data_IF_041731290747
#
_entry.id   IF_041731290747
#
_cell.length_a   1.000
_cell.length_b   1.000
_cell.length_c   1.000
_cell.angle_alpha   90.00
_cell.angle_beta   90.00
_cell.angle_gamma   90.00
#
_symmetry.space_group_name_H-M   'P 1'
#
loop_
_entity.id
_entity.type
_entity.pdbx_description
1 polymer ?
#
# COMPACT_ATOMS: atom_id res chain seq x y z
N UNK A 1 16.80 5.75 -4.94
CA UNK A 1 15.86 4.78 -4.57
C UNK A 1 15.99 2.77 -4.65
N UNK A 2 16.35 3.16 -5.99
CA UNK A 2 16.87 1.31 -6.22
C UNK A 2 17.98 0.89 -6.34
N UNK A 3 19.19 1.14 -4.96
CA UNK A 3 20.68 1.13 -4.91
C UNK A 3 20.93 -0.25 -4.75
N UNK A 4 19.96 -0.54 -3.60
CA UNK A 4 19.78 -2.70 -3.13
C UNK A 4 19.95 -3.29 -4.43
N UNK A 5 18.72 -2.70 -5.00
CA UNK A 5 18.65 -4.15 -6.41
C UNK A 5 19.75 -4.29 -7.40
N UNK A 6 20.56 -3.17 -7.44
CA UNK A 6 21.57 -3.46 -8.39
C UNK A 6 22.72 -4.74 -7.48
N UNK A 7 22.36 -5.17 -6.65
CA UNK A 7 23.08 -6.11 -6.01
C UNK A 7 22.98 -7.37 -5.92
N UNK A 8 21.41 -7.75 -5.40
CA UNK A 8 20.85 -8.70 -4.96
C UNK A 8 19.87 -9.23 -6.12
N UNK A 9 19.74 -8.78 -7.40
CA UNK A 9 18.26 -9.16 -8.59
C UNK A 9 19.15 -10.31 -8.78
N UNK A 10 18.33 -11.76 -8.14
CA UNK A 10 18.34 -12.88 -8.64
C UNK A 10 16.99 -13.18 -9.36
N UNK A 11 16.80 -13.46 -11.21
CA UNK A 11 15.56 -13.23 -11.75
C UNK A 11 14.74 -14.35 -10.77
N UNK A 12 14.05 -13.46 -10.44
CA UNK A 12 12.48 -14.20 -10.22
C UNK A 12 11.72 -14.69 -11.13
N UNK A 13 11.29 -15.99 -11.84
CA UNK A 13 10.55 -16.55 -13.12
C UNK A 13 9.47 -15.93 -12.79
N UNK A 14 8.45 -15.32 -11.86
CA UNK A 14 7.13 -15.29 -11.52
C UNK A 14 6.57 -13.46 -12.25
N UNK A 15 7.71 -12.38 -11.79
CA UNK A 15 7.15 -11.36 -12.59
C UNK A 15 8.16 -10.93 -13.97
N UNK A 16 7.83 -11.42 -14.91
CA UNK A 16 8.44 -10.89 -16.23
C UNK A 16 8.40 -9.33 -16.22
N UNK A 17 9.21 -8.19 -15.79
CA UNK A 17 9.17 -6.76 -16.10
C UNK A 17 9.44 -6.17 -17.41
N UNK A 18 9.95 -7.10 -18.26
CA UNK A 18 9.47 -6.55 -19.34
C UNK A 18 8.20 -6.76 -19.95
N UNK A 19 7.67 -7.47 -19.99
CA UNK A 19 6.19 -7.98 -20.02
C UNK A 19 5.30 -7.06 -19.97
N UNK A 20 5.44 -6.91 -18.25
CA UNK A 20 4.92 -5.82 -17.56
C UNK A 20 4.83 -4.65 -18.42
N UNK A 21 5.97 -3.77 -18.55
CA UNK A 21 6.41 -2.77 -19.28
C UNK A 21 5.76 -2.44 -20.42
N UNK A 22 5.89 -4.05 -20.93
CA UNK A 22 5.16 -3.71 -23.02
C UNK A 22 3.91 -3.69 -22.78
N UNK A 23 2.79 -4.79 -21.89
CA UNK A 23 1.45 -4.37 -21.38
C UNK A 23 1.08 -2.91 -20.57
N UNK A 24 2.13 -2.20 -20.09
CA UNK A 24 1.41 -1.01 -19.21
C UNK A 24 1.82 0.19 -20.77
N UNK A 25 2.15 0.06 -21.80
CA UNK A 25 2.48 0.82 -22.77
C UNK A 25 1.59 1.59 -22.88
N UNK A 26 1.84 3.30 -22.49
CA UNK A 26 0.83 4.05 -22.94
C UNK A 26 -0.04 4.13 -21.40
N UNK A 27 0.08 3.60 -20.52
CA UNK A 27 -0.68 3.02 -19.15
C UNK A 27 -0.67 4.27 -17.79
N UNK A 28 -1.67 4.69 -17.18
CA UNK A 28 -1.18 4.72 -15.74
C UNK A 28 -1.55 3.60 -14.78
N UNK A 29 -0.60 3.56 -14.29
CA UNK A 29 -0.90 2.44 -13.03
C UNK A 29 -0.60 3.77 -11.27
N UNK A 30 -0.92 3.55 -11.13
CA UNK A 30 -1.87 4.48 -9.66
C UNK A 30 -1.88 3.53 -8.14
N UNK A 31 -0.49 3.38 -7.21
CA UNK A 31 -0.66 2.88 -6.01
C UNK A 31 -1.78 4.09 -5.30
N UNK A 32 -2.63 3.66 -4.38
CA UNK A 32 -3.30 4.66 -3.50
C UNK A 32 -3.72 3.99 -2.00
N UNK A 33 -3.40 4.81 -1.14
CA UNK A 33 -2.92 4.08 0.55
C UNK A 33 -2.16 4.74 1.05
N UNK A 34 -2.05 3.66 1.96
CA UNK A 34 -1.05 4.39 3.39
C UNK A 34 0.65 3.81 2.88
N UNK A 35 1.15 3.83 4.13
CA UNK A 35 3.00 3.78 3.68
C UNK A 35 3.29 2.50 3.09
N UNK A 36 2.15 1.38 3.36
CA UNK A 36 2.15 -0.18 2.58
C UNK A 36 2.45 0.31 1.53
N UNK A 37 1.35 0.84 0.66
CA UNK A 37 1.30 0.75 -0.42
C UNK A 37 2.80 1.63 -1.37
N UNK A 38 3.27 2.45 -0.84
CA UNK A 38 3.99 3.38 -1.10
C UNK A 38 5.45 2.11 -1.16
N UNK A 39 5.10 1.34 0.03
CA UNK A 39 6.56 0.33 0.20
C UNK A 39 6.49 -0.89 -1.27
N UNK A 40 5.10 -1.10 -1.59
CA UNK A 40 4.78 -2.41 -2.98
C UNK A 40 4.59 -1.06 -3.95
N UNK A 41 4.92 -0.30 -4.33
CA UNK A 41 4.93 1.21 -5.48
C UNK A 41 6.85 1.14 -5.43
N UNK A 42 7.13 1.25 -4.77
CA UNK A 42 8.83 1.07 -4.38
C UNK A 42 9.35 0.29 -5.36
N UNK A 43 9.03 -1.19 -4.75
CA UNK A 43 9.04 -2.54 -4.76
C UNK A 43 9.06 -2.48 -6.97
N UNK A 44 7.64 -2.22 -6.69
CA UNK A 44 7.20 -2.42 -8.49
C UNK A 44 8.32 -1.64 -9.06
N UNK A 45 8.08 -0.05 -8.39
CA UNK A 45 9.26 0.92 -9.41
C UNK A 45 10.79 0.29 -9.44
N UNK A 46 11.28 -0.30 -8.58
CA UNK A 46 12.43 -0.66 -8.47
C UNK A 46 12.73 -1.83 -9.44
N UNK A 47 12.05 -3.39 -9.44
CA UNK A 47 12.20 -3.98 -10.58
C UNK A 47 11.82 -4.34 -12.21
N UNK A 48 10.96 -2.86 -11.99
CA UNK A 48 10.79 -2.25 -13.34
C UNK A 48 12.09 -1.20 -13.76
N UNK A 49 12.17 -0.88 -13.16
CA UNK A 49 13.58 0.39 -13.47
C UNK A 49 14.75 -0.75 -13.77
N UNK A 50 14.88 -2.01 -13.28
CA UNK A 50 15.97 -2.55 -13.70
C UNK A 50 15.89 -3.49 -14.28
N UNK A 51 15.27 -3.70 -15.18
CA UNK A 51 14.76 -3.92 -16.32
C UNK A 51 14.99 -3.14 -17.70
N UNK A 52 15.22 -1.99 -17.45
CA UNK A 52 14.97 -0.87 -18.37
C UNK A 52 16.73 -0.58 -18.64
N UNK A 53 17.46 -0.95 -20.14
CA UNK A 53 18.69 -0.62 -20.35
C UNK A 53 19.24 1.06 -20.08
N UNK A 54 18.47 1.86 -20.46
CA UNK A 54 18.93 3.12 -20.19
C UNK A 54 17.85 3.59 -19.33
N UNK A 55 18.60 3.82 -17.94
CA UNK A 55 18.35 4.02 -16.54
C UNK A 55 18.22 5.65 -16.92
N UNK A 56 18.32 6.48 -17.29
CA UNK A 56 17.99 7.98 -17.30
C UNK A 56 16.74 8.65 -18.24
N UNK A 57 16.16 7.47 -18.99
CA UNK A 57 14.86 7.13 -19.73
C UNK A 57 13.70 7.08 -18.52
N UNK A 58 14.15 6.15 -17.34
CA UNK A 58 13.10 6.68 -16.24
C UNK A 58 13.23 7.52 -14.88
N UNK A 59 12.44 8.61 -14.56
CA UNK A 59 12.84 9.80 -14.26
C UNK A 59 11.30 10.15 -13.53
N UNK A 60 11.70 11.09 -12.33
CA UNK A 60 10.45 11.31 -11.45
C UNK A 60 9.52 12.61 -12.62
N UNK A 61 8.11 12.90 -12.69
CA UNK A 61 7.46 13.70 -13.43
C UNK A 61 8.34 14.97 -12.65
N UNK A 62 8.60 15.81 -13.84
CA UNK A 62 8.74 17.45 -12.94
C UNK A 62 7.66 18.25 -12.23
N UNK A 63 6.90 17.47 -11.79
CA UNK A 63 5.41 18.10 -11.11
C UNK A 63 5.81 19.12 -10.24
N UNK A 64 5.29 20.13 -10.08
CA UNK A 64 5.99 21.27 -9.12
C UNK A 64 5.49 20.54 -7.58
N UNK A 65 7.13 21.13 -7.25
CA UNK A 65 7.59 21.02 -5.80
C UNK A 65 5.95 20.82 -4.43
N UNK A 66 5.28 21.58 -4.94
CA UNK A 66 3.95 21.00 -3.99
C UNK A 66 3.16 20.31 -3.99
N UNK A 67 3.08 19.08 -4.90
CA UNK A 67 2.87 17.55 -4.62
C UNK A 67 3.75 16.67 -4.48
N UNK A 68 5.06 16.78 -4.07
CA UNK A 68 5.79 15.98 -3.43
C UNK A 68 5.16 16.10 -1.51
N UNK A 69 5.21 17.68 -1.47
CA UNK A 69 4.76 17.88 -0.11
C UNK A 69 3.35 17.38 0.33
N UNK A 70 2.44 16.75 -0.69
CA UNK A 70 0.80 15.87 -0.63
C UNK A 70 1.24 15.03 -0.36
N UNK A 71 2.37 14.03 -0.53
CA UNK A 71 2.56 12.84 -0.86
C UNK A 71 2.08 12.20 -2.19
N UNK A 72 2.26 12.77 -3.05
CA UNK A 72 2.01 12.32 -4.72
C UNK A 72 3.32 12.54 -5.25
N UNK A 73 3.84 11.09 -5.83
CA UNK A 73 5.10 10.37 -6.59
C UNK A 73 4.35 10.08 -7.80
N UNK A 74 5.25 10.20 -8.89
CA UNK A 74 4.95 9.53 -10.55
C UNK A 74 6.79 9.20 -10.98
N UNK A 75 6.94 8.02 -11.30
CA UNK A 75 8.17 7.70 -12.19
C UNK A 75 7.81 7.28 -13.10
N UNK A 76 7.84 8.53 -14.55
CA UNK A 76 7.98 7.64 -15.80
C UNK A 76 9.02 6.17 -16.35
N UNK A 77 8.60 5.89 -17.34
CA UNK A 77 9.07 4.96 -18.32
C UNK A 77 8.48 5.45 -19.74
N UNK A 78 9.67 6.57 -20.20
CA UNK A 78 9.82 7.08 -21.08
C UNK A 78 9.73 6.24 -22.61
N UNK A 79 10.50 5.36 -22.54
CA UNK A 79 10.18 4.33 -23.48
C UNK A 79 8.60 3.80 -24.03
N UNK A 80 7.88 2.99 -23.06
CA UNK A 80 6.76 2.95 -22.53
C UNK A 80 6.02 3.85 -22.54
N UNK A 81 5.72 5.08 -22.38
CA UNK A 81 5.00 5.95 -22.55
C UNK A 81 4.10 5.96 -21.48
N UNK A 82 4.42 5.00 -20.04
CA UNK A 82 3.34 5.29 -19.29
C UNK A 82 4.09 5.61 -17.60
N UNK A 83 3.52 5.55 -16.75
CA UNK A 83 3.98 5.90 -15.70
C UNK A 83 3.26 4.91 -14.22
N UNK A 84 4.19 5.28 -13.18
CA UNK A 84 3.69 4.24 -12.09
C UNK A 84 3.93 5.42 -10.87
N UNK A 85 2.93 5.20 -10.54
CA UNK A 85 2.50 6.69 -9.26
C UNK A 85 2.14 6.07 -8.03
N UNK A 86 2.19 6.94 -6.95
CA UNK A 86 2.03 7.03 -6.04
C UNK A 86 0.85 7.99 -4.92
N UNK A 87 -0.09 8.00 -4.70
CA UNK A 87 -0.86 8.97 -4.05
C UNK A 87 -1.34 8.25 -2.31
N UNK A 88 -0.39 9.31 -1.26
CA UNK A 88 -0.64 9.21 -0.13
C UNK A 88 -2.31 9.31 0.12
N UNK A 89 -3.05 8.18 0.26
CA UNK A 89 -4.45 8.39 0.59
C UNK A 89 -4.75 7.31 2.11
N UNK A 90 -4.04 7.67 3.50
CA UNK A 90 -3.98 6.90 4.77
C UNK A 90 -5.07 5.60 4.91
N UNK A 91 -6.21 6.45 5.04
CA UNK A 91 -7.80 6.49 5.39
C UNK A 91 -8.85 6.24 4.14
N UNK A 92 -8.17 6.50 2.93
CA UNK A 92 -8.84 6.60 1.43
C UNK A 92 -10.30 7.75 1.38
N UNK A 93 -10.34 8.16 2.46
CA UNK A 93 -11.19 8.97 3.15
C UNK A 93 -10.47 10.49 3.70
N UNK A 94 -11.52 11.75 3.63
CA UNK A 94 -10.78 13.06 3.93
C UNK A 94 -10.65 13.31 5.08
N UNK A 95 -9.07 13.20 5.72
CA UNK A 95 -8.58 13.80 7.00
C UNK A 95 -8.94 15.38 7.15
N UNK A 96 -9.36 16.00 8.00
CA UNK A 96 -9.16 17.83 8.58
C UNK A 96 -8.15 17.74 8.92
N UNK A 97 -7.53 19.06 7.99
CA UNK A 97 -6.20 19.32 8.42
C UNK A 97 -5.94 20.21 9.62
N UNK A 98 -7.29 20.82 10.03
CA UNK A 98 -7.35 22.06 10.92
C UNK A 98 -8.03 21.07 12.22
N UNK A 99 -8.45 20.36 12.32
CA UNK A 99 -9.38 19.66 13.45
C UNK A 99 -9.00 18.44 13.69
N UNK A 100 -8.15 17.76 13.09
CA UNK A 100 -7.53 16.45 13.52
C UNK A 100 -8.79 15.19 13.05
N UNK A 101 -9.91 15.65 12.49
CA UNK A 101 -10.86 14.99 12.74
C UNK A 101 -10.90 13.75 10.76
N UNK A 102 -11.58 12.46 11.07
CA UNK A 102 -11.54 11.98 9.55
C UNK A 102 -13.28 12.18 9.34
N UNK A 103 -12.89 12.16 8.37
CA UNK A 103 -14.84 12.28 7.20
C UNK A 103 -14.92 11.03 6.77
N UNK A 104 -15.49 10.05 7.25
CA UNK A 104 -15.95 9.10 6.74
C UNK A 104 -16.86 8.45 5.77
N UNK A 105 -17.69 10.05 5.74
CA UNK A 105 -18.73 10.19 4.37
C UNK A 105 -18.06 10.67 3.16
N UNK A 106 -16.90 11.12 3.25
CA UNK A 106 -16.21 12.36 2.07
C UNK A 106 -14.53 11.39 1.78
N UNK A 107 -15.24 11.06 0.22
CA UNK A 107 -13.24 10.71 -0.53
C UNK A 107 -12.59 11.73 -0.08
N UNK A 108 -11.44 11.38 0.10
CA UNK A 108 -9.82 11.96 0.05
C UNK A 108 -10.25 13.32 -1.21
N UNK A 109 -9.53 14.45 -0.91
CA UNK A 109 -9.31 14.87 -1.96
C UNK A 109 -8.64 14.98 -3.42
N UNK A 110 -7.75 13.83 -3.06
CA UNK A 110 -6.73 13.33 -3.77
C UNK A 110 -7.14 12.63 -4.61
N UNK A 111 -8.60 11.88 -4.93
CA UNK A 111 -9.23 11.34 -5.68
C UNK A 111 -9.09 11.30 -7.33
N UNK A 112 -9.13 12.93 -7.34
CA UNK A 112 -8.67 13.63 -8.72
C UNK A 112 -7.83 13.20 -9.78
N UNK A 113 -6.74 12.58 -9.04
CA UNK A 113 -5.29 12.21 -9.22
C UNK A 113 -5.59 10.81 -9.88
N UNK A 114 -6.40 9.92 -9.57
CA UNK A 114 -6.71 8.47 -10.00
C UNK A 114 -7.98 7.92 -10.72
N UNK A 115 -8.88 8.55 -10.51
CA UNK A 115 -9.93 8.62 -11.27
C UNK A 115 -10.43 8.19 -12.69
N UNK A 116 -8.84 8.77 -13.42
CA UNK A 116 -8.95 8.40 -14.93
C UNK A 116 -7.45 7.75 -15.13
N UNK A 117 -7.18 7.07 -14.05
CA UNK A 117 -5.86 6.15 -14.29
C UNK A 117 -6.53 4.66 -15.17
N UNK A 118 -5.49 3.71 -15.48
CA UNK A 118 -5.83 2.64 -16.49
C UNK A 118 -6.06 1.48 -15.31
N UNK A 119 -5.42 1.51 -14.45
CA UNK A 119 -5.07 0.67 -13.16
C UNK A 119 -5.09 1.15 -11.79
N UNK A 120 -5.59 1.08 -11.18
CA UNK A 120 -5.81 1.61 -9.88
C UNK A 120 -5.59 0.75 -8.54
N UNK A 121 -4.62 0.82 -7.85
CA UNK A 121 -3.93 -0.41 -6.70
C UNK A 121 -4.69 0.40 -5.37
N UNK A 122 -5.89 -0.01 -4.64
CA UNK A 122 -5.98 0.56 -3.05
C UNK A 122 -5.51 -0.18 -2.35
N UNK A 123 -5.02 0.55 -1.14
CA UNK A 123 -4.89 -0.23 0.03
C UNK A 123 -5.31 0.93 1.06
N UNK A 124 -5.88 0.08 2.52
CA UNK A 124 -5.97 0.98 3.57
C UNK A 124 -5.97 -0.21 4.83
N UNK A 125 -5.66 0.41 5.92
CA UNK A 125 -5.41 -0.66 7.51
C UNK A 125 -4.37 -0.53 8.02
N UNK A 126 -3.55 -0.15 7.63
CA UNK A 126 -2.37 -0.13 8.88
C UNK A 126 -2.69 1.25 9.96
N UNK A 127 -3.20 2.38 9.25
CA UNK A 127 -3.36 3.24 10.77
C UNK A 127 -4.76 3.25 11.01
N UNK A 128 -5.50 2.17 10.72
CA UNK A 128 -6.79 1.79 11.59
C UNK A 128 -6.41 0.85 13.06
N UNK A 129 -6.01 1.45 13.92
CA UNK A 129 -5.50 1.10 14.59
C UNK A 129 -6.46 1.56 16.27
N UNK A 130 -6.43 1.15 17.40
CA UNK A 130 -7.18 1.84 18.56
C UNK A 130 -6.03 2.91 19.12
N UNK A 131 -5.28 2.96 18.76
CA UNK A 131 -4.30 4.21 19.52
C UNK A 131 -3.56 5.32 18.88
N UNK A 132 -3.86 5.82 17.31
CA UNK A 132 -3.75 6.20 16.48
C UNK A 132 -4.95 7.38 15.96
N UNK A 133 -5.78 6.91 16.06
CA UNK A 133 -6.73 8.06 16.41
C UNK A 133 -6.96 8.36 17.64
N UNK A 134 -7.83 9.29 18.08
CA UNK A 134 -8.01 9.67 19.56
C UNK A 134 -8.96 8.81 20.35
N UNK A 135 -8.26 7.76 20.63
CA UNK A 135 -9.02 6.42 20.47
C UNK A 135 -10.57 6.62 20.30
N UNK A 136 -10.95 7.05 18.70
CA UNK A 136 -12.11 7.04 18.42
C UNK A 136 -13.34 8.42 19.27
N UNK A 137 -12.49 9.20 20.06
CA UNK A 137 -13.04 10.14 20.96
C UNK A 137 -13.12 11.36 19.54
N UNK A 138 -14.12 12.04 19.18
CA UNK A 138 -14.22 13.40 18.33
C UNK A 138 -13.98 13.73 17.56
N UNK A 139 -13.19 11.94 16.98
CA UNK A 139 -12.45 11.78 15.50
C UNK A 139 -13.20 11.92 14.49
N UNK A 140 -14.21 10.86 14.58
CA UNK A 140 -14.68 10.61 13.53
C UNK A 140 -16.30 11.11 13.20
N UNK A 141 -16.41 11.76 12.25
CA UNK A 141 -17.66 12.55 11.98
C UNK A 141 -18.34 12.45 10.62
N UNK A 142 -19.42 12.35 10.19
CA UNK A 142 -20.44 12.79 8.89
C UNK A 142 -21.15 13.63 9.09
N UNK A 143 -21.30 13.96 7.65
CA UNK A 143 -21.81 15.18 7.79
C UNK A 143 -22.06 16.44 8.83
N UNK A 144 -22.45 16.82 9.82
CA UNK A 144 -22.36 17.25 10.84
C UNK A 144 -22.18 16.61 12.30
N UNK A 145 -22.08 15.28 12.50
CA UNK A 145 -22.55 15.07 13.37
C UNK A 145 -21.20 14.06 13.68
N UNK A 146 -20.18 14.67 14.70
CA UNK A 146 -19.09 14.22 14.97
C UNK A 146 -19.19 12.78 16.41
N UNK A 147 -18.61 11.97 16.43
CA UNK A 147 -19.43 10.69 16.69
C UNK A 147 -18.63 11.11 18.12
N UNK A 148 -19.43 11.12 19.24
CA UNK A 148 -18.38 11.11 20.61
C UNK A 148 -17.44 10.33 20.97
N UNK A 149 -18.20 8.84 20.59
CA UNK A 149 -17.41 7.57 20.61
C UNK A 149 -17.38 6.56 19.81
N UNK A 150 -16.71 6.44 18.53
CA UNK A 150 -17.00 5.69 17.21
C UNK A 150 -15.59 4.40 17.70
N UNK A 151 -15.89 3.76 17.62
CA UNK A 151 -15.32 1.73 17.64
C UNK A 151 -14.47 2.17 16.02
N UNK A 152 -13.02 1.80 15.88
CA UNK A 152 -12.54 1.91 14.66
C UNK A 152 -12.46 0.87 13.92
N UNK A 153 -13.25 -0.20 14.29
CA UNK A 153 -13.81 -1.00 12.88
C UNK A 153 -14.87 -0.61 12.05
N UNK A 154 -15.62 -0.11 13.30
CA UNK A 154 -16.59 0.51 12.99
C UNK A 154 -16.52 1.32 11.69
N UNK A 155 -15.68 2.63 12.48
CA UNK A 155 -15.05 3.59 11.22
C UNK A 155 -14.76 2.80 9.84
N UNK A 156 -13.63 1.80 10.60
CA UNK A 156 -13.22 1.59 9.37
C UNK A 156 -13.92 0.85 7.90
N UNK A 157 -15.10 -0.07 8.50
CA UNK A 157 -15.89 -0.26 7.21
C UNK A 157 -17.07 0.44 7.35
N UNK A 158 -17.67 1.86 7.77
CA UNK A 158 -18.10 3.03 7.14
C UNK A 158 -16.77 3.53 5.90
N UNK A 159 -15.81 3.97 5.88
CA UNK A 159 -14.88 4.32 5.22
C UNK A 159 -14.59 3.44 4.03
N UNK A 160 -14.80 2.51 4.11
CA UNK A 160 -14.24 1.23 3.15
C UNK A 160 -15.97 1.71 2.20
N UNK A 161 -16.98 1.37 2.97
CA UNK A 161 -18.38 1.73 2.07
C UNK A 161 -18.45 3.31 1.22
N UNK A 162 -17.93 4.39 1.74
CA UNK A 162 -17.97 5.34 1.17
C UNK A 162 -16.50 5.28 -0.32
N UNK A 163 -15.59 4.66 0.20
CA UNK A 163 -14.51 4.08 -0.92
C UNK A 163 -15.61 3.43 -2.22
N UNK A 164 -16.08 2.20 -1.55
CA UNK A 164 -17.10 1.47 -2.31
C UNK A 164 -17.97 2.09 -3.52
N UNK A 165 -19.12 3.00 -2.60
CA UNK A 165 -19.71 3.82 -2.96
C UNK A 165 -19.20 4.98 -4.41
N UNK A 166 -18.09 5.37 -3.74
CA UNK A 166 -17.48 6.31 -4.76
C UNK A 166 -16.68 5.46 -6.22
N UNK A 167 -16.11 4.05 -6.04
CA UNK A 167 -15.85 3.34 -6.87
C UNK A 167 -16.93 3.15 -8.36
N UNK A 168 -17.92 2.93 -7.21
CA UNK A 168 -18.66 2.25 -7.95
C UNK A 168 -19.71 3.79 -8.93
N UNK A 169 -19.30 5.26 -8.40
CA UNK A 169 -20.26 5.77 -9.31
C UNK A 169 -19.03 6.50 -10.02
N UNK A 170 -17.66 6.94 -9.83
CA UNK A 170 -16.92 7.55 -10.43
C UNK A 170 -15.73 6.97 -11.11
N UNK A 171 -15.61 5.55 -11.15
CA UNK A 171 -14.86 4.78 -11.77
C UNK A 171 -15.48 4.21 -13.03
N UNK A 172 -14.75 4.27 -14.32
CA UNK A 172 -15.26 3.68 -15.51
C UNK A 172 -14.31 2.45 -15.28
N UNK A 173 -15.14 1.04 -15.03
CA UNK A 173 -14.70 0.22 -15.09
C UNK A 173 -14.45 -0.36 -16.27
N UNK A 174 -15.08 -0.15 -17.71
CA UNK A 174 -14.89 -0.79 -19.09
C UNK A 174 -13.17 0.15 -19.29
N UNK A 175 -12.83 0.60 -18.84
CA UNK A 175 -11.72 1.25 -19.17
C UNK A 175 -10.20 1.03 -17.58
N UNK A 176 -11.29 1.27 -16.74
CA UNK A 176 -10.10 1.21 -15.07
C UNK A 176 -10.33 0.27 -14.40
N UNK A 177 -8.74 -0.76 -14.04
CA UNK A 177 -8.95 -1.96 -13.42
C UNK A 177 -8.68 -1.25 -12.20
N UNK A 178 -10.07 -2.11 -11.34
CA UNK A 178 -9.31 -1.74 -9.70
C UNK A 178 -9.26 -2.83 -8.99
N UNK A 179 -7.85 -2.51 -8.43
CA UNK A 179 -7.39 -3.58 -7.18
C UNK A 179 -7.24 -3.63 -6.10
N UNK A 180 -7.71 -3.92 -5.48
CA UNK A 180 -7.39 -3.51 -3.86
C UNK A 180 -6.59 -4.69 -3.27
N UNK A 181 -5.36 -4.30 -2.32
CA UNK A 181 -4.51 -5.14 -1.63
C UNK A 181 -4.71 -5.29 -0.75
N UNK A 182 -4.74 -6.02 0.45
CA UNK A 182 -5.31 -6.68 1.00
C UNK A 182 -4.44 -6.24 2.59
N UNK A 183 -4.78 -6.86 3.93
CA UNK A 183 -3.81 -6.28 4.88
C UNK A 183 -2.71 -6.40 5.31
N UNK A 184 -1.54 -5.45 5.11
CA UNK A 184 -0.44 -6.29 5.96
C UNK A 184 0.04 -5.89 7.19
N UNK A 185 0.04 -7.56 7.90
CA UNK A 185 0.61 -7.52 9.35
C UNK A 185 1.77 -6.72 9.45
N UNK A 186 2.18 -7.05 11.18
CA UNK A 186 3.10 -6.31 12.19
C UNK A 186 3.59 -7.65 12.95
N UNK A 187 4.81 -7.82 13.13
CA UNK A 187 5.22 -8.71 13.74
C UNK A 187 6.18 -8.10 15.19
N UNK A 188 5.15 -7.72 15.92
CA UNK A 188 5.75 -7.07 17.10
C UNK A 188 5.72 -7.85 18.27
N UNK A 189 7.12 -8.80 18.60
CA UNK A 189 7.13 -9.74 19.49
C UNK A 189 6.89 -8.99 20.94
N UNK A 190 6.26 -9.75 21.74
CA UNK A 190 6.76 -9.85 23.07
C UNK A 190 5.40 -8.20 23.70
N UNK A 191 5.30 -6.86 22.91
CA UNK A 191 4.40 -5.86 23.39
C UNK A 191 4.45 -5.17 21.80
N UNK A 192 3.25 -4.29 21.90
CA UNK A 192 2.85 -3.69 20.84
C UNK A 192 3.97 -3.13 20.57
N UNK A 193 4.21 -1.87 19.18
CA UNK A 193 4.92 -1.26 19.38
C UNK A 193 5.36 0.14 19.76
N UNK A 194 4.38 0.50 20.33
CA UNK A 194 4.67 1.81 21.43
C UNK A 194 5.27 1.18 23.21
N UNK A 195 5.06 -0.08 23.18
CA UNK A 195 5.51 -0.85 24.49
C UNK A 195 6.20 -1.31 24.30
N UNK A 196 7.38 -1.67 23.15
CA UNK A 196 8.71 -2.46 23.54
C UNK A 196 8.47 -3.52 22.97
N UNK A 197 7.68 -3.54 21.74
CA UNK A 197 7.54 -4.94 20.61
C UNK A 197 8.55 -4.63 19.75
N UNK A 198 9.11 -6.01 19.69
CA UNK A 198 10.34 -6.25 18.78
C UNK A 198 10.25 -7.02 17.51
N UNK A 199 11.20 -6.61 16.43
CA UNK A 199 11.45 -8.17 15.35
C UNK A 199 13.07 -8.08 15.02
N UNK A 200 14.18 -7.84 15.52
CA UNK A 200 15.03 -7.45 15.19
C UNK A 200 16.20 -8.81 15.06
N UNK A 201 15.46 -10.05 15.62
CA UNK A 201 16.43 -11.06 15.70
C UNK A 201 15.28 -12.24 14.79
N UNK A 202 14.61 -12.03 14.50
CA UNK A 202 13.55 -12.57 13.57
C UNK A 202 14.31 -12.68 12.10
N UNK A 203 14.92 -13.80 11.95
CA UNK A 203 15.44 -14.22 10.21
C UNK A 203 15.16 -15.29 9.80
N UNK A 204 14.01 -15.72 9.69
CA UNK A 204 13.14 -16.98 9.12
C UNK A 204 12.40 -16.68 9.23
N UNK A 205 11.26 -17.17 8.29
CA UNK A 205 9.54 -17.19 8.22
C UNK A 205 9.01 -17.88 9.66
N UNK A 206 7.95 -18.02 9.92
CA UNK A 206 6.67 -18.92 10.59
C UNK A 206 7.15 -20.12 10.03
N UNK A 207 7.34 -21.09 10.36
CA UNK A 207 7.33 -22.28 9.75
C UNK A 207 5.79 -23.67 10.58
N UNK A 208 5.47 -23.07 11.74
CA UNK A 208 4.55 -23.59 12.37
C UNK A 208 2.99 -22.79 12.36
N UNK A 209 2.13 -23.38 12.09
CA UNK A 209 1.04 -22.61 11.68
C UNK A 209 0.55 -21.81 12.88
N UNK A 210 0.48 -22.70 13.72
CA UNK A 210 0.00 -22.25 15.61
C UNK A 210 0.86 -21.31 15.64
N UNK A 211 1.71 -20.23 15.36
CA UNK A 211 2.04 -18.79 15.84
C UNK A 211 1.46 -17.66 14.62
N UNK A 212 0.60 -17.89 13.39
CA UNK A 212 -0.18 -17.51 12.36
C UNK A 212 -1.41 -16.74 13.75
N UNK A 213 -1.66 -15.23 12.76
CA UNK A 213 -2.15 -14.82 13.45
C UNK A 213 -3.38 -15.09 13.32
N UNK A 214 -4.33 -14.61 13.51
CA UNK A 214 -5.73 -15.25 13.59
C UNK A 214 -6.26 -14.00 11.68
N UNK A 215 -6.98 -14.05 10.84
CA UNK A 215 -7.44 -13.78 9.47
C UNK A 215 -7.99 -12.32 10.49
N UNK A 216 -7.14 -11.21 9.78
CA UNK A 216 -7.62 -9.98 9.84
C UNK A 216 -9.54 -9.62 10.09
N UNK A 217 -9.97 -8.57 11.01
CA UNK A 217 -11.25 -8.24 11.21
C UNK A 217 -11.11 -7.43 9.99
N UNK A 218 -10.24 -6.91 9.79
CA UNK A 218 -10.35 -5.67 8.78
C UNK A 218 -10.77 -6.85 7.09
N UNK A 219 -10.26 -7.31 7.20
CA UNK A 219 -10.38 -8.18 5.72
C UNK A 219 -11.65 -8.42 5.67
N UNK A 220 -12.17 -9.60 6.58
CA UNK A 220 -14.02 -9.44 6.84
C UNK A 220 -14.28 -8.07 6.48
N UNK A 221 -14.15 -7.40 7.17
CA UNK A 221 -15.12 -5.99 6.78
C UNK A 221 -15.06 -5.50 5.27
N UNK A 222 -13.70 -5.53 4.68
CA UNK A 222 -13.42 -5.53 3.39
C UNK A 222 -14.18 -6.21 2.43
N UNK A 223 -14.08 -7.41 2.55
CA UNK A 223 -14.86 -8.86 1.75
C UNK A 223 -16.49 -8.38 1.94
N UNK A 224 -16.96 -8.55 3.02
CA UNK A 224 -18.44 -7.92 3.26
C UNK A 224 -18.66 -6.73 1.91
N UNK A 225 -18.24 -5.53 2.24
CA UNK A 225 -18.26 -4.35 1.47
C UNK A 225 -17.79 -4.74 0.09
N UNK A 226 -16.92 -5.16 -0.55
CA UNK A 226 -16.71 -5.94 -1.81
C UNK A 226 -17.88 -6.53 -2.46
N UNK A 227 -18.60 -7.49 -1.35
CA UNK A 227 -19.64 -8.39 -2.26
C UNK A 227 -20.52 -7.06 -2.84
N UNK A 228 -20.94 -5.87 -2.20
CA UNK A 228 -22.28 -4.89 -1.98
C UNK A 228 -21.66 -4.18 -3.40
N UNK A 229 -20.66 -4.17 -3.83
CA UNK A 229 -19.97 -3.62 -4.88
C UNK A 229 -20.69 -4.00 -5.94
N UNK A 230 -21.07 -3.01 -7.39
CA UNK A 230 -21.00 -3.18 -8.73
C UNK A 230 -19.77 -3.17 -9.67
N UNK A 231 -18.99 -2.92 -9.33
CA UNK A 231 -17.49 -2.54 -9.87
C UNK A 231 -17.01 -4.14 -9.50
N UNK A 232 -16.45 -4.51 -10.58
CA UNK A 232 -15.78 -5.45 -10.47
C UNK A 232 -13.92 -4.96 -9.80
N UNK A 233 -13.96 -5.81 -8.38
CA UNK A 233 -12.00 -5.08 -7.92
C UNK A 233 -11.53 -6.50 -7.75
N UNK A 234 -10.44 -6.64 -8.57
CA UNK A 234 -9.84 -7.93 -8.19
C UNK A 234 -8.81 -7.92 -6.84
N UNK A 235 -9.46 -8.16 -5.78
CA UNK A 235 -8.99 -8.90 -4.81
C UNK A 235 -7.28 -9.51 -4.26
N UNK A 236 -6.08 -8.69 -4.02
CA UNK A 236 -5.28 -9.18 -3.61
C UNK A 236 -4.79 -9.69 -2.53
N UNK A 237 -5.59 -10.94 -1.41
CA UNK A 237 -5.56 -11.32 -0.50
C UNK A 237 -4.22 -11.88 0.08
N UNK A 238 -3.34 -10.52 0.34
CA UNK A 238 -2.15 -11.36 0.30
C UNK A 238 -1.69 -11.42 2.11
N UNK A 239 -2.68 -11.30 3.02
CA UNK A 239 -2.64 -11.33 4.22
C UNK A 239 -2.03 -12.07 5.21
N UNK A 240 -2.21 -13.61 4.93
CA UNK A 240 -2.12 -14.72 5.00
C UNK A 240 -0.66 -14.76 5.05
N UNK A 241 -0.34 -15.17 3.86
CA UNK A 241 0.80 -15.06 3.55
C UNK A 241 2.02 -14.74 3.76
N UNK A 242 1.61 -12.71 3.98
CA UNK A 242 2.71 -12.21 4.42
C UNK A 242 2.66 -12.01 6.11
N UNK A 243 1.49 -13.05 6.82
CA UNK A 243 1.85 -13.12 8.29
C UNK A 243 2.91 -14.14 8.40
N UNK A 244 3.14 -15.17 7.12
CA UNK A 244 4.43 -16.35 7.72
C UNK A 244 5.85 -14.92 7.94
N UNK A 245 6.06 -13.69 7.31
CA UNK A 245 7.09 -13.33 6.96
C UNK A 245 7.81 -12.29 7.81
N UNK A 246 7.57 -12.99 9.15
CA UNK A 246 8.33 -12.04 10.34
C UNK A 246 9.51 -11.48 10.21
N UNK A 247 10.70 -12.23 9.46
CA UNK A 247 11.57 -11.78 8.95
C UNK A 247 12.01 -10.74 7.96
N UNK A 248 10.94 -9.99 7.27
CA UNK A 248 10.91 -9.34 6.48
C UNK A 248 11.14 -8.12 6.43
N UNK A 249 11.16 -7.96 7.70
CA UNK A 249 11.00 -6.09 8.71
C UNK A 249 12.89 -5.70 8.55
N UNK A 250 12.57 -4.09 8.06
CA UNK A 250 13.82 -3.59 8.44
C UNK A 250 14.14 -3.68 9.86
N UNK A 251 12.87 -3.39 10.78
CA UNK A 251 13.95 -3.40 12.22
C UNK A 251 14.68 -2.56 12.34
N UNK A 252 15.71 -2.43 13.25
CA UNK A 252 16.30 -1.78 13.45
C UNK A 252 17.41 -0.74 12.10
N UNK A 253 17.37 -1.23 10.90
CA UNK A 253 17.97 -0.89 10.00
C UNK A 253 17.43 -0.11 8.92
N UNK A 254 16.31 0.20 9.37
CA UNK A 254 15.37 1.78 8.65
C UNK A 254 16.10 2.58 7.73
N UNK A 255 17.09 3.09 8.60
CA UNK A 255 17.78 4.11 8.09
C UNK A 255 19.88 4.25 8.77
N UNK A 256 20.34 5.08 7.99
CA UNK A 256 22.02 5.47 8.60
C UNK A 256 22.14 5.96 10.02
N UNK A 257 22.56 5.84 11.02
CA UNK A 257 22.02 5.88 11.98
C UNK A 257 23.75 6.79 12.41
N UNK A 258 23.58 8.87 12.60
CA UNK A 258 24.77 8.94 12.57
C UNK A 258 25.55 9.24 13.79
N UNK A 259 24.67 8.83 14.51
CA UNK A 259 25.69 8.54 15.98
C UNK A 259 25.15 7.26 16.91
N UNK A 260 25.70 7.26 17.86
CA UNK A 260 25.49 5.81 18.53
C UNK A 260 24.02 6.12 19.29
N UNK A 261 23.81 7.66 20.27
CA UNK A 261 22.69 7.64 20.71
C UNK A 261 21.29 7.60 19.72
N UNK A 262 21.62 7.78 18.42
CA UNK A 262 20.49 7.84 17.61
C UNK A 262 20.64 5.86 17.00
N UNK A 263 21.48 5.44 16.93
CA UNK A 263 21.06 3.89 17.13
C UNK A 263 20.60 3.00 18.68
N UNK A 264 21.05 3.63 19.45
CA UNK A 264 20.24 3.20 20.88
C UNK A 264 18.80 3.59 20.50
N UNK A 265 18.49 4.89 19.99
CA UNK A 265 16.86 4.92 20.11
C UNK A 265 16.02 4.01 19.18
N UNK A 266 16.85 3.61 18.16
CA UNK A 266 16.04 2.96 16.96
C UNK A 266 16.37 1.63 17.27
N UNK A 267 16.96 1.09 18.52
CA UNK A 267 17.15 -0.30 18.76
C UNK A 267 15.97 -0.42 19.52
N UNK A 268 15.22 0.56 20.43
CA UNK A 268 13.99 0.84 21.30
C UNK A 268 12.79 0.82 20.18
N UNK A 269 12.94 1.19 19.29
CA UNK A 269 11.76 1.52 18.43
C UNK A 269 12.00 0.92 17.08
N UNK A 270 12.21 -0.10 16.82
CA UNK A 270 12.33 -1.16 15.24
C UNK A 270 11.06 -0.99 14.75
N UNK A 271 11.42 -1.40 13.62
CA UNK A 271 10.09 -1.19 12.47
C UNK A 271 9.94 -2.62 12.13
N UNK A 272 8.55 -2.91 12.80
CA UNK A 272 7.82 -4.43 12.31
C UNK A 272 7.18 -4.25 11.57
N UNK A 273 6.27 -3.41 11.07
CA UNK A 273 5.62 -2.92 10.24
C UNK A 273 5.64 -2.99 8.53
N UNK A 274 6.56 -1.92 8.32
CA UNK A 274 7.68 -1.93 7.06
C UNK A 274 8.21 -2.86 6.34
N UNK A 275 8.65 -3.11 4.91
CA UNK A 275 8.97 -4.29 4.41
C UNK A 275 10.54 -4.03 3.93
N UNK A 276 11.69 -4.81 4.30
CA UNK A 276 13.08 -4.55 3.27
C UNK A 276 12.75 -4.88 1.93
N UNK A 277 13.38 -4.16 1.01
CA UNK A 277 13.16 -4.23 -0.35
C UNK A 277 14.49 -4.31 -0.94
N UNK A 278 15.26 -5.62 -1.41
CA UNK A 278 13.91 -6.25 -2.01
C UNK A 278 13.55 -7.30 -1.02
N UNK A 279 12.14 -7.91 -1.02
CA UNK A 279 11.54 -8.69 -0.13
C UNK A 279 10.17 -8.85 -0.41
N UNK A 280 8.99 -8.85 0.34
CA UNK A 280 7.63 -9.02 0.58
C UNK A 280 7.10 -8.32 -0.02
N UNK A 281 7.27 -6.77 -0.69
CA UNK A 281 6.20 -6.68 -1.66
C UNK A 281 6.64 -7.02 -2.96
N UNK A 282 7.82 -7.59 -3.46
CA UNK A 282 8.27 -7.74 -4.47
C UNK A 282 7.07 -9.39 -4.72
N UNK A 283 6.79 -10.01 -3.90
CA UNK A 283 5.99 -11.23 -3.73
C UNK A 283 4.08 -10.63 -3.63
N UNK A 284 3.84 -9.46 -3.26
CA UNK A 284 2.90 -8.89 -3.85
C UNK A 284 2.48 -8.11 -5.27
N UNK A 285 3.71 -7.33 -6.13
CA UNK A 285 3.44 -7.18 -7.26
C UNK A 285 3.64 -7.99 -8.46
N UNK A 286 4.40 -9.58 -7.70
CA UNK A 286 3.74 -10.86 -8.62
C UNK A 286 2.60 -11.16 -8.82
N UNK A 287 2.03 -11.18 -7.42
CA UNK A 287 0.37 -11.64 -7.34
C UNK A 287 -0.39 -10.43 -8.30
N UNK A 288 0.18 -9.05 -8.38
CA UNK A 288 -0.54 -8.26 -9.34
C UNK A 288 -0.44 -8.63 -10.73
N UNK A 289 0.76 -8.80 -10.72
CA UNK A 289 0.92 -8.78 -12.48
C UNK A 289 0.12 -10.33 -12.81
N UNK A 290 -0.06 -11.72 -11.85
CA UNK A 290 -0.43 -12.77 -12.55
C UNK A 290 -2.08 -12.51 -12.14
N UNK A 291 -2.66 -11.73 -11.43
CA UNK A 291 -3.69 -10.70 -11.20
C UNK A 291 -4.77 -10.52 -12.35
N UNK A 292 -3.12 -9.43 -13.08
CA UNK A 292 -3.97 -8.48 -14.33
C UNK A 292 -3.44 -9.26 -15.50
N UNK A 293 -2.82 -10.63 -15.53
CA UNK A 293 -2.82 -11.67 -16.93
C UNK A 293 -3.99 -12.52 -16.55
N UNK A 294 -4.41 -12.69 -15.28
CA UNK A 294 -5.23 -14.07 -15.54
C UNK A 294 -7.00 -13.10 -15.25
N UNK A 295 -7.01 -11.98 -14.89
CA UNK A 295 -8.12 -11.12 -14.62
C UNK A 295 -8.21 -9.38 -15.44
N UNK A 296 -7.27 -9.62 -16.39
CA UNK A 296 -7.02 -8.33 -16.98
C UNK A 296 -7.41 -7.65 -17.84
N UNK A 297 -7.93 -6.82 -18.41
CA UNK A 297 -8.76 -5.76 -19.99
C UNK A 297 -7.27 -5.82 -20.46
N UNK A 298 -8.16 -5.12 -22.00
CA UNK A 298 -7.01 -4.69 -23.07
C UNK A 298 -5.68 -5.17 -23.12
N UNK A 299 -4.42 -4.62 -22.70
CA UNK A 299 -2.93 -5.14 -23.01
C UNK A 299 -2.72 -6.28 -21.82
N UNK A 300 -3.75 -6.40 -21.04
CA UNK A 300 -3.25 -7.67 -19.93
C UNK A 300 -4.22 -8.88 -20.33
N UNK A 301 -5.15 -9.08 -21.39
CA UNK A 301 -5.33 -10.02 -21.76
C UNK A 301 -4.80 -10.93 -22.52
N UNK A 302 -4.39 -12.14 -22.34
CA UNK A 302 -2.99 -13.38 -22.35
C UNK A 302 -3.35 -13.51 -24.61
#
# INVERSE_FOLDING_TARGET
MCTQYELIFFPSDSLNATDFLVRLKGQRLIFVGDSLNRNMWQSLVCILRHSVENKDRVYEAARRRKFKLTGYYSIIFEDYKCSIEYVRSTYLVRGLHDDERLRLDLMDETTKAYREADIVVFNTGHWWTHEKPSKGVDYYQEGDNVYPLLKVMEAYKRALTTWASWVDKYINFNRTQVVFRGYSPTHYRGRQWKSGGQCYKETEPIFNETFLSKYPPKMRAFEEVMEQMKAPVTYLNISRLTDYRKDGHPSVYRKTYNTVREQIAGEKSPDCSHWCLPGIPDTWNELLYASLLLNGRGSWMP
#
